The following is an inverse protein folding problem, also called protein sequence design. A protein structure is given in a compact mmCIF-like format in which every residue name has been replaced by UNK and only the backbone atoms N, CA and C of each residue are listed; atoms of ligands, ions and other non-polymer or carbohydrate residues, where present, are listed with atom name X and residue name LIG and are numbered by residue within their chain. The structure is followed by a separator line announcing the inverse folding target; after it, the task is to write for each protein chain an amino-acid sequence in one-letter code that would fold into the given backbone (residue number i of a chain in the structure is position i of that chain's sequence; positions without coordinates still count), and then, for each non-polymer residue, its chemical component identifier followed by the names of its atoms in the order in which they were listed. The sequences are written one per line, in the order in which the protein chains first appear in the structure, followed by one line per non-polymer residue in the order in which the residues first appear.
data_IF_319315500719
#
_entry.id   IF_319315500719
#
_cell.length_a   1.000
_cell.length_b   1.000
_cell.length_c   1.000
_cell.angle_alpha   90.00
_cell.angle_beta   90.00
_cell.angle_gamma   90.00
#
_symmetry.space_group_name_H-M   'P 1'
#
loop_
_entity.id
_entity.type
_entity.pdbx_description
1 polymer ?
#
# COMPACT_ATOMS: atom_id res chain seq x y z
N UNK A 1 10.09 11.55 23.89
CA UNK A 1 10.21 11.42 22.70
C UNK A 1 8.62 11.44 21.78
N UNK A 2 7.80 12.30 21.27
CA UNK A 2 6.04 12.05 20.93
C UNK A 2 6.56 10.97 20.08
N UNK A 3 5.77 9.47 20.00
CA UNK A 3 5.54 8.64 18.97
C UNK A 3 4.95 9.55 17.89
N UNK A 4 5.91 9.43 16.66
CA UNK A 4 5.55 9.88 15.26
C UNK A 4 4.11 9.32 15.14
N UNK A 5 2.87 10.13 15.07
CA UNK A 5 1.81 9.80 14.40
C UNK A 5 1.93 9.26 13.20
N UNK A 6 1.27 7.73 13.41
CA UNK A 6 1.21 7.15 11.74
C UNK A 6 0.41 7.33 11.22
N UNK A 7 0.90 8.43 9.69
CA UNK A 7 -0.25 9.10 8.66
C UNK A 7 -0.97 7.88 8.21
N UNK A 8 -1.56 7.77 8.07
CA UNK A 8 -2.69 6.92 6.75
C UNK A 8 -3.03 7.60 5.38
N UNK A 9 -2.24 6.61 4.83
CA UNK A 9 -2.04 6.89 3.21
C UNK A 9 -2.80 5.85 2.89
N UNK A 10 -2.94 5.82 1.51
CA UNK A 10 -4.00 4.94 0.40
C UNK A 10 -3.38 5.66 -1.05
N UNK A 11 -2.85 4.55 -2.08
CA UNK A 11 -2.65 4.71 -3.35
C UNK A 11 -2.97 3.61 -3.81
N UNK A 12 -3.64 3.78 -4.97
CA UNK A 12 -4.33 3.10 -5.95
C UNK A 12 -4.15 3.45 -7.61
N UNK A 13 -3.57 2.54 -8.26
CA UNK A 13 -2.93 2.10 -9.46
C UNK A 13 -4.24 1.02 -10.21
N UNK A 14 -5.22 1.72 -11.09
CA UNK A 14 -6.09 1.35 -11.35
C UNK A 14 -5.85 1.18 -13.10
N UNK A 15 -6.73 0.27 -13.78
CA UNK A 15 -6.71 0.45 -15.38
C UNK A 15 -7.16 1.62 -15.94
N UNK A 16 -7.53 1.31 -17.01
CA UNK A 16 -8.97 2.41 -17.97
C UNK A 16 -10.18 1.82 -17.73
N UNK A 17 -9.98 0.34 -17.24
CA UNK A 17 -11.56 0.32 -17.37
C UNK A 17 -11.76 0.24 -15.31
N UNK A 18 -11.07 0.84 -14.91
CA UNK A 18 -11.24 1.03 -13.43
C UNK A 18 -10.94 -0.11 -12.28
N UNK A 19 -9.92 -1.10 -13.64
CA UNK A 19 -9.71 -2.48 -12.37
C UNK A 19 -8.34 -2.52 -11.79
N UNK A 20 -8.23 -3.01 -10.49
CA UNK A 20 -7.47 -2.91 -9.62
C UNK A 20 -5.84 -3.15 -10.06
N UNK A 21 -4.94 -2.95 -10.36
CA UNK A 21 -3.47 -3.39 -10.46
C UNK A 21 -3.04 -3.79 -9.39
N UNK A 22 -2.72 -2.03 -8.56
CA UNK A 22 -2.01 -2.29 -6.77
C UNK A 22 -2.71 -1.02 -6.35
N UNK A 23 -2.76 -1.26 -5.08
CA UNK A 23 -3.66 -0.51 -4.31
C UNK A 23 -2.34 -1.09 -3.13
N UNK A 24 -1.70 0.54 -2.47
CA UNK A 24 -1.35 0.87 -1.48
C UNK A 24 -1.94 1.06 0.14
N UNK A 25 -1.69 1.13 1.42
CA UNK A 25 -2.63 1.44 2.28
C UNK A 25 -1.65 0.81 3.78
N UNK A 26 -1.85 1.53 4.41
CA UNK A 26 -1.60 1.05 5.91
C UNK A 26 -2.92 0.99 6.81
N UNK A 27 -3.07 0.04 7.34
CA UNK A 27 -3.92 -0.71 8.33
C UNK A 27 -3.24 -1.39 9.81
N UNK A 28 -4.36 -1.65 10.99
CA UNK A 28 -4.24 -1.66 12.12
C UNK A 28 -4.21 -3.14 12.50
N UNK A 29 -4.65 -3.66 11.53
CA UNK A 29 -5.32 -5.25 11.91
C UNK A 29 -4.28 -6.30 11.26
N UNK A 30 -3.48 -5.91 10.23
CA UNK A 30 -2.69 -6.78 9.64
C UNK A 30 -1.33 -7.53 10.36
N UNK A 31 -1.29 -7.23 11.54
CA UNK A 31 0.07 -7.55 11.98
C UNK A 31 0.90 -8.62 12.07
N UNK A 32 0.43 -10.06 11.42
CA UNK A 32 1.05 -11.10 10.60
C UNK A 32 2.29 -10.55 9.45
N UNK A 33 2.29 -9.71 8.57
CA UNK A 33 2.85 -9.16 8.00
C UNK A 33 4.31 -8.76 8.56
N UNK A 34 5.02 -8.90 7.42
CA UNK A 34 6.47 -8.67 7.88
C UNK A 34 7.01 -6.94 8.08
N UNK A 35 5.59 -6.26 7.13
CA UNK A 35 5.58 -4.58 6.64
C UNK A 35 5.22 -4.02 7.62
N UNK A 36 4.17 -4.82 8.42
CA UNK A 36 2.75 -3.82 9.45
C UNK A 36 3.33 -2.75 9.64
N UNK A 37 2.33 -1.70 10.08
CA UNK A 37 1.54 -1.75 9.21
C UNK A 37 0.96 -1.39 7.41
N UNK A 38 1.70 -1.25 6.95
CA UNK A 38 2.15 -1.09 5.66
C UNK A 38 2.26 -2.60 5.28
N UNK A 39 1.16 -2.74 3.32
CA UNK A 39 0.71 -3.77 2.68
C UNK A 39 0.30 -3.23 1.33
N UNK A 40 0.10 -4.09 0.54
CA UNK A 40 -0.24 -3.81 -1.46
C UNK A 40 -1.59 -4.71 -1.20
N UNK A 41 -2.32 -4.46 -1.67
CA UNK A 41 -3.00 -4.99 -2.61
C UNK A 41 -2.59 -5.22 -4.08
N UNK A 42 -2.89 -6.65 -4.63
CA UNK A 42 -2.80 -6.63 -5.79
C UNK A 42 -3.31 -7.83 -7.04
N UNK A 43 -4.49 -7.23 -7.91
CA UNK A 43 -5.16 -7.57 -8.91
C UNK A 43 -6.40 -7.20 -8.12
N UNK A 44 -6.69 -7.88 -6.98
CA UNK A 44 -8.09 -7.77 -5.94
C UNK A 44 -7.70 -7.44 -4.47
N UNK A 45 -8.44 -6.64 -3.84
CA UNK A 45 -8.48 -6.12 -2.29
C UNK A 45 -8.52 -7.30 -1.47
N UNK A 46 -8.64 -8.32 -1.86
CA UNK A 46 -8.52 -9.65 -0.58
C UNK A 46 -6.91 -10.21 -1.11
N UNK A 47 -6.21 -9.86 -2.05
CA UNK A 47 -5.12 -10.20 -2.55
C UNK A 47 -3.73 -9.78 -2.13
N UNK A 48 -3.79 -9.97 -0.53
CA UNK A 48 -2.96 -9.02 0.12
C UNK A 48 -1.31 -9.36 0.49
N UNK A 49 -0.13 -8.29 0.00
CA UNK A 49 1.43 -8.83 0.06
C UNK A 49 2.24 -7.64 0.88
N UNK A 50 3.01 -7.81 1.04
CA UNK A 50 4.34 -7.09 2.15
C UNK A 50 4.01 -6.04 1.16
N UNK A 51 4.55 -4.83 1.46
CA UNK A 51 5.32 -3.53 0.66
C UNK A 51 5.95 -2.96 1.49
N UNK A 52 6.83 -2.11 0.66
CA UNK A 52 7.48 -1.06 1.25
C UNK A 52 7.25 0.55 0.92
N UNK A 53 6.05 0.22 0.07
CA UNK A 53 5.77 2.15 -0.75
C UNK A 53 5.20 2.75 0.00
N UNK A 54 5.59 3.60 0.83
CA UNK A 54 4.74 4.31 2.15
C UNK A 54 4.46 5.89 1.47
N UNK A 55 4.63 5.93 0.57
CA UNK A 55 4.50 7.38 0.14
C UNK A 55 4.54 7.77 -1.47
N UNK A 56 4.21 9.08 -1.94
CA UNK A 56 4.09 8.84 -3.68
C UNK A 56 4.97 8.65 -4.39
N UNK A 57 6.32 9.20 -3.60
CA UNK A 57 7.78 9.06 -4.92
C UNK A 57 7.87 7.38 -4.78
N UNK A 58 7.88 6.76 -3.62
CA UNK A 58 8.08 4.89 -4.08
C UNK A 58 6.92 4.40 -4.91
N UNK A 59 5.70 5.30 -4.33
CA UNK A 59 4.96 4.65 -5.59
C UNK A 59 4.91 4.81 -7.06
N UNK A 60 5.62 5.92 -6.97
CA UNK A 60 5.52 6.03 -8.20
C UNK A 60 7.30 5.93 -9.33
N UNK A 61 7.82 5.11 -8.48
CA UNK A 61 9.16 4.37 -8.70
C UNK A 61 8.76 2.86 -9.57
N UNK A 62 7.35 2.02 -8.61
CA UNK A 62 7.00 1.01 -8.70
C UNK A 62 6.39 1.05 -10.18
N UNK A 63 5.85 2.32 -10.72
CA UNK A 63 4.59 2.29 -11.42
C UNK A 63 5.65 2.93 -12.22
N UNK A 64 6.72 3.27 -13.02
CA UNK A 64 7.45 4.10 -13.90
C UNK A 64 8.50 2.77 -14.21
N UNK A 65 8.67 1.63 -13.62
CA UNK A 65 9.48 0.61 -14.19
C UNK A 65 8.87 -0.39 -15.35
#
# INVERSE_FOLDING_TARGET
MEAGQIRRYNYYWLTSDNELRIGWDNAPHHRQLESFPHHKHVKRQDNMQVSAETCLEEVMRVILQ
#
